data_IF_373964622338
#
_entry.id   IF_373964622338
#
_cell.length_a   1.000
_cell.length_b   1.000
_cell.length_c   1.000
_cell.angle_alpha   90.00
_cell.angle_beta   90.00
_cell.angle_gamma   90.00
#
_symmetry.space_group_name_H-M   'P 1'
#
loop_
_entity.id
_entity.type
_entity.pdbx_description
1 polymer ?
#
# COMPACT_ATOMS: atom_id res chain seq x y z
N UNK A 1 -7.34 26.58 -9.32
CA UNK A 1 -7.27 26.33 -10.38
C UNK A 1 -6.28 25.06 -10.13
N UNK A 2 -6.41 23.77 -10.46
CA UNK A 2 -5.71 22.73 -9.82
C UNK A 2 -4.40 22.83 -11.28
N UNK A 3 -3.90 21.60 -11.38
CA UNK A 3 -3.08 21.33 -12.10
C UNK A 3 -3.48 20.81 -13.56
N UNK A 4 -4.53 19.70 -12.91
CA UNK A 4 -5.61 18.97 -13.71
C UNK A 4 -6.64 20.13 -14.77
N UNK A 5 -6.98 21.11 -14.19
CA UNK A 5 -7.72 22.33 -14.90
C UNK A 5 -6.82 23.00 -15.93
N UNK A 6 -5.58 23.28 -15.99
CA UNK A 6 -4.71 24.06 -16.86
C UNK A 6 -4.35 22.88 -17.71
N UNK A 7 -4.40 21.79 -17.25
CA UNK A 7 -3.78 21.05 -18.94
C UNK A 7 -4.85 20.04 -19.70
N UNK A 8 -6.39 20.36 -18.70
CA UNK A 8 -7.60 19.49 -19.76
C UNK A 8 -8.53 20.06 -19.76
N UNK A 9 -9.27 20.37 -20.48
CA UNK A 9 -11.02 20.66 -20.39
C UNK A 9 -11.67 19.59 -20.59
N UNK A 10 -11.69 18.84 -20.83
CA UNK A 10 -12.84 17.30 -20.36
C UNK A 10 -12.65 17.28 -19.37
N UNK A 11 -14.19 17.23 -18.95
CA UNK A 11 -14.55 16.43 -17.10
C UNK A 11 -14.37 15.41 -17.08
N UNK A 12 -14.07 13.93 -17.94
CA UNK A 12 -14.14 12.77 -18.33
C UNK A 12 -12.52 12.70 -17.71
N UNK A 13 -11.95 13.22 -18.70
CA UNK A 13 -9.85 13.19 -18.92
C UNK A 13 -9.70 13.91 -17.53
N UNK A 14 -10.31 14.82 -16.77
CA UNK A 14 -10.02 15.34 -15.87
C UNK A 14 -10.53 14.39 -14.65
N UNK A 15 -11.47 13.86 -14.40
CA UNK A 15 -11.62 12.79 -13.67
C UNK A 15 -10.87 11.76 -13.47
N UNK A 16 -10.27 11.01 -14.84
CA UNK A 16 -9.54 9.51 -15.00
C UNK A 16 -7.99 10.22 -14.17
N UNK A 17 -7.81 11.23 -14.88
CA UNK A 17 -6.17 11.64 -14.30
C UNK A 17 -5.88 11.99 -12.98
N UNK A 18 -7.37 12.61 -11.99
CA UNK A 18 -7.45 12.69 -10.34
C UNK A 18 -7.54 11.41 -10.04
N UNK A 19 -7.89 10.12 -10.88
CA UNK A 19 -8.32 9.21 -10.29
C UNK A 19 -6.44 8.33 -10.14
N UNK A 20 -5.55 8.36 -10.69
CA UNK A 20 -4.26 8.03 -10.78
C UNK A 20 -3.32 8.59 -9.61
N UNK A 21 -3.61 9.95 -8.74
CA UNK A 21 -3.09 10.48 -7.84
C UNK A 21 -3.42 9.70 -6.70
N UNK A 22 -4.59 8.70 -6.57
CA UNK A 22 -4.89 8.66 -5.19
C UNK A 22 -4.05 6.73 -4.91
N UNK A 23 -3.53 5.75 -5.90
CA UNK A 23 -3.19 4.81 -4.87
C UNK A 23 -2.79 5.02 -4.00
N UNK A 24 -1.60 5.66 -3.83
CA UNK A 24 -0.23 5.59 -3.33
C UNK A 24 -0.26 7.29 -2.36
N UNK A 25 -1.46 8.04 -2.29
CA UNK A 25 -2.15 8.78 -1.61
C UNK A 25 -2.99 9.07 -0.93
N UNK A 26 -3.34 9.72 0.37
CA UNK A 26 -4.49 10.19 1.01
C UNK A 26 -4.90 11.33 1.13
N UNK A 27 -5.28 11.95 -0.02
CA UNK A 27 -5.02 13.46 -0.45
C UNK A 27 -6.28 14.09 -1.05
N UNK A 28 -7.33 15.08 -1.01
CA UNK A 28 -8.14 16.14 -1.56
C UNK A 28 -6.98 16.38 -3.53
N UNK A 29 -8.00 16.46 -3.84
CA UNK A 29 -7.31 17.09 -5.60
C UNK A 29 -7.22 18.53 -5.35
N UNK A 30 -7.62 19.35 -4.13
CA UNK A 30 -7.12 20.60 -4.15
C UNK A 30 -5.85 20.77 -3.36
N UNK A 31 -5.17 19.73 -2.90
CA UNK A 31 -4.06 19.57 -1.74
C UNK A 31 -3.19 20.16 -2.35
N UNK A 32 -2.12 21.05 -2.16
CA UNK A 32 -0.73 21.48 -2.82
C UNK A 32 0.29 20.55 -2.77
N UNK A 33 1.05 19.42 -3.87
CA UNK A 33 1.76 18.20 -4.06
C UNK A 33 1.28 17.37 -3.49
N UNK A 34 -0.23 17.12 -3.62
CA UNK A 34 -1.10 15.80 -3.80
C UNK A 34 -0.71 15.73 -5.24
N UNK A 35 -0.14 15.86 -6.32
CA UNK A 35 0.35 15.42 -7.78
C UNK A 35 1.22 14.52 -7.60
N UNK A 36 2.16 14.76 -6.28
CA UNK A 36 3.50 14.19 -6.34
C UNK A 36 3.70 12.65 -6.58
N UNK A 37 2.26 11.83 -6.09
CA UNK A 37 1.70 11.06 -6.10
C UNK A 37 2.22 10.14 -7.61
N UNK A 38 1.69 11.33 -8.39
CA UNK A 38 1.80 10.39 -9.92
C UNK A 38 2.95 10.48 -10.32
N UNK A 39 3.83 11.53 -9.86
CA UNK A 39 5.08 11.19 -10.47
C UNK A 39 5.80 10.62 -10.01
N UNK A 40 5.34 9.89 -8.51
CA UNK A 40 6.27 8.52 -8.15
C UNK A 40 5.93 7.56 -8.84
N UNK A 41 4.47 7.99 -9.50
CA UNK A 41 4.10 6.32 -10.32
C UNK A 41 4.71 6.80 -12.27
N UNK A 42 4.92 7.84 -12.38
CA UNK A 42 5.59 7.87 -13.47
C UNK A 42 7.07 8.01 -13.60
N UNK A 43 7.48 8.27 -12.75
CA UNK A 43 9.14 7.84 -12.51
C UNK A 43 9.69 6.20 -12.31
N UNK A 44 8.52 5.28 -12.22
CA UNK A 44 8.34 4.00 -12.30
C UNK A 44 8.83 3.06 -13.72
N UNK A 45 9.41 1.94 -13.46
CA UNK A 45 10.03 1.53 -14.49
C UNK A 45 10.13 -0.16 -14.41
N UNK A 46 9.81 -0.70 -15.74
CA UNK A 46 9.39 -1.90 -16.05
C UNK A 46 10.60 -2.07 -17.39
N UNK A 47 11.48 -2.82 -17.34
CA UNK A 47 12.35 -3.32 -18.35
C UNK A 47 12.58 -2.38 -19.62
N UNK A 48 13.03 -1.32 -18.94
CA UNK A 48 13.54 0.18 -19.67
C UNK A 48 12.63 0.89 -20.28
N UNK A 49 11.43 0.60 -19.99
CA UNK A 49 9.90 1.13 -20.46
C UNK A 49 9.53 2.30 -18.96
N UNK A 50 9.97 3.12 -19.21
CA UNK A 50 9.36 4.10 -18.31
C UNK A 50 7.68 4.16 -17.96
N UNK A 51 7.58 4.84 -16.59
CA UNK A 51 5.97 4.32 -16.48
C UNK A 51 5.21 3.84 -16.63
N UNK A 52 5.56 2.20 -16.77
CA UNK A 52 4.93 1.24 -17.35
C UNK A 52 4.88 0.07 -15.58
N UNK A 53 3.56 -0.24 -15.98
CA UNK A 53 2.82 -1.42 -15.06
C UNK A 53 2.94 -2.87 -15.30
N UNK A 54 3.02 -3.77 -14.56
CA UNK A 54 3.20 -5.26 -15.27
C UNK A 54 3.16 -6.43 -13.91
N UNK A 55 2.02 -7.20 -14.99
CA UNK A 55 1.41 -8.04 -13.93
C UNK A 55 2.32 -9.41 -14.05
N UNK A 56 3.03 -9.30 -12.22
CA UNK A 56 4.10 -10.88 -12.17
C UNK A 56 3.06 -12.65 -12.62
N UNK A 57 4.10 -13.18 -12.90
CA UNK A 57 3.55 -14.56 -13.50
C UNK A 57 3.56 -15.03 -12.15
N UNK A 58 2.41 -16.22 -11.91
CA UNK A 58 2.24 -16.06 -10.80
C UNK A 58 1.78 -15.76 -9.40
N UNK A 59 1.49 -14.11 -9.55
CA UNK A 59 1.13 -13.14 -8.87
C UNK A 59 2.46 -12.48 -8.01
N UNK A 60 2.08 -11.95 -7.35
CA UNK A 60 3.11 -10.42 -6.57
C UNK A 60 3.90 -11.64 -5.42
N UNK A 61 3.65 -12.76 -4.84
CA UNK A 61 4.62 -13.80 -3.81
C UNK A 61 5.28 -14.62 -4.60
N UNK A 62 5.38 -14.94 -6.47
CA UNK A 62 6.47 -15.23 -6.64
C UNK A 62 7.64 -14.15 -6.78
N UNK A 63 7.39 -12.30 -6.69
CA UNK A 63 8.86 -12.21 -6.53
C UNK A 63 9.19 -12.44 -4.66
N UNK A 64 8.64 -11.77 -3.93
CA UNK A 64 9.34 -12.24 -2.59
C UNK A 64 9.48 -14.02 -2.26
N UNK A 65 8.82 -14.90 -3.29
CA UNK A 65 9.55 -16.28 -3.00
C UNK A 65 11.05 -16.38 -3.97
N UNK A 66 11.06 -16.15 -4.86
CA UNK A 66 12.05 -15.53 -5.59
C UNK A 66 13.36 -14.46 -5.01
N UNK A 67 13.26 -14.18 -4.29
CA UNK A 67 14.11 -13.23 -3.34
C UNK A 67 14.23 -14.24 -1.86
N UNK A 68 13.42 -14.36 -1.21
CA UNK A 68 13.89 -15.85 -0.53
C UNK A 68 14.66 -16.69 -0.66
N UNK A 69 14.47 -17.44 -2.07
CA UNK A 69 15.19 -18.53 -2.74
C UNK A 69 16.74 -18.43 -2.84
N UNK A 70 16.97 -16.65 -3.51
CA UNK A 70 18.16 -16.33 -3.51
C UNK A 70 19.01 -16.00 -2.47
N UNK A 71 18.21 -15.41 -1.14
CA UNK A 71 18.86 -15.58 -0.09
C UNK A 71 19.34 -16.80 0.47
N UNK A 72 18.55 -17.48 1.10
CA UNK A 72 18.96 -18.65 1.36
C UNK A 72 19.99 -19.80 0.89
N UNK A 73 19.80 -19.22 -0.74
CA UNK A 73 20.86 -19.92 -1.89
C UNK A 73 22.52 -18.98 -1.14
N UNK A 74 22.10 -17.75 -0.43
CA UNK A 74 23.39 -17.47 0.46
C UNK A 74 23.62 -17.63 1.44
N UNK A 75 22.88 -18.69 2.22
CA UNK A 75 22.96 -19.19 3.34
C UNK A 75 22.25 -17.76 4.57
N UNK A 76 21.12 -17.11 3.95
CA UNK A 76 20.16 -16.16 4.90
C UNK A 76 19.27 -17.77 5.54
N UNK A 77 19.56 -17.48 6.97
CA UNK A 77 17.92 -18.02 7.51
C UNK A 77 17.07 -17.11 7.23
N UNK A 78 16.16 -17.67 6.92
CA UNK A 78 14.25 -17.05 6.84
C UNK A 78 13.47 -17.64 7.83
N UNK A 79 12.86 -16.69 9.83
CA UNK A 79 12.43 -17.70 10.26
C UNK A 79 10.62 -16.80 10.05
N UNK A 80 9.60 -18.08 9.98
CA UNK A 80 8.16 -17.37 9.67
C UNK A 80 7.99 -17.63 11.25
N UNK A 81 6.49 -16.80 11.31
CA UNK A 81 6.44 -17.01 12.62
C UNK A 81 6.85 -16.50 13.76
N UNK A 82 7.63 -15.62 13.40
CA UNK A 82 8.37 -14.89 15.12
C UNK A 82 8.75 -13.69 14.76
N UNK A 83 7.78 -13.22 15.53
CA UNK A 83 7.18 -11.99 15.25
C UNK A 83 8.16 -11.28 16.43
N UNK A 84 9.00 -10.01 15.90
CA UNK A 84 9.52 -9.36 17.02
C UNK A 84 8.82 -8.48 17.61
N UNK A 85 9.05 -8.44 19.31
CA UNK A 85 8.49 -7.51 20.03
C UNK A 85 9.11 -6.64 20.46
N UNK A 86 10.56 -6.80 20.68
CA UNK A 86 11.32 -5.51 20.92
C UNK A 86 12.73 -5.58 20.21
N UNK A 87 13.63 -4.21 20.13
CA UNK A 87 14.91 -3.92 19.37
C UNK A 87 15.42 -3.69 20.83
N UNK A 88 16.51 -4.27 21.00
CA UNK A 88 17.22 -4.43 22.46
C UNK A 88 18.88 -3.25 22.16
N UNK A 89 18.50 -2.47 23.17
CA UNK A 89 20.01 -1.21 22.92
C UNK A 89 20.71 -1.42 24.63
N UNK A 90 21.83 -1.54 24.55
CA UNK A 90 22.80 -0.76 25.35
C UNK A 90 23.82 0.10 24.90
N UNK A 91 24.09 0.98 25.78
CA UNK A 91 24.97 1.90 25.54
C UNK A 91 24.76 2.99 24.06
N UNK A 92 23.54 2.68 24.11
CA UNK A 92 23.14 3.83 22.10
C UNK A 92 23.31 2.79 21.48
N UNK A 93 23.51 1.76 21.76
CA UNK A 93 23.78 0.80 20.19
C UNK A 93 22.78 -0.61 20.24
N UNK A 94 22.10 -1.25 19.59
CA UNK A 94 21.18 -2.22 19.42
C UNK A 94 22.37 -3.30 19.68
N UNK A 95 21.70 -4.32 20.18
CA UNK A 95 22.62 -5.74 20.79
C UNK A 95 21.32 -6.92 19.81
N UNK A 96 20.51 -6.73 19.58
CA UNK A 96 19.60 -7.86 19.02
C UNK A 96 18.01 -7.39 18.97
N UNK A 97 17.34 -8.45 18.76
CA UNK A 97 16.11 -8.49 18.77
C UNK A 97 15.54 -9.61 20.06
N UNK A 98 14.29 -9.12 20.60
CA UNK A 98 13.61 -10.24 21.53
C UNK A 98 11.98 -10.36 20.43
N UNK A 99 11.86 -11.84 20.48
CA UNK A 99 10.54 -12.09 20.15
C UNK A 99 9.58 -11.94 20.90
N UNK A 100 8.66 -12.45 20.25
CA UNK A 100 6.85 -12.41 20.94
C UNK A 100 7.01 -13.34 21.86
N UNK A 101 7.65 -14.96 21.63
CA UNK A 101 8.05 -15.63 22.47
C UNK A 101 8.84 -15.40 23.71
N UNK A 102 9.49 -14.65 23.62
CA UNK A 102 11.07 -14.45 24.78
C UNK A 102 12.03 -14.28 24.39
N UNK A 103 12.15 -15.21 22.99
CA UNK A 103 13.44 -15.39 22.87
C UNK A 103 14.19 -14.26 22.47
N UNK A 104 15.71 -14.05 23.01
CA UNK A 104 16.70 -13.41 22.27
C UNK A 104 17.94 -13.54 21.04
N UNK A 105 17.51 -12.87 20.17
CA UNK A 105 18.31 -13.25 18.83
C UNK A 105 19.70 -11.81 19.07
N UNK A 106 20.42 -12.24 19.34
CA UNK A 106 21.74 -11.42 19.25
C UNK A 106 22.29 -10.88 17.76
N UNK A 107 22.21 -9.45 17.87
CA UNK A 107 22.74 -8.74 16.48
C UNK A 107 23.50 -7.55 16.26
N UNK A 108 24.57 -7.32 16.31
CA UNK A 108 24.99 -5.92 16.10
C UNK A 108 24.46 -4.59 15.43
N UNK A 109 23.43 -5.13 13.98
CA UNK A 109 23.03 -4.44 12.81
C UNK A 109 21.65 -5.10 12.56
N UNK A 110 20.91 -4.13 13.03
CA UNK A 110 19.19 -4.12 12.66
C UNK A 110 18.99 -4.04 11.50
N UNK A 111 18.53 -4.41 10.36
CA UNK A 111 17.86 -3.66 8.86
C UNK A 111 16.42 -3.72 8.98
N UNK A 112 15.56 -2.83 9.75
CA UNK A 112 14.01 -2.88 9.80
C UNK A 112 13.52 -2.18 8.72
N UNK A 113 12.62 -3.56 8.23
CA UNK A 113 12.04 -3.25 7.07
C UNK A 113 10.56 -2.85 7.52
N UNK A 114 10.10 -2.68 8.62
CA UNK A 114 8.96 -2.58 9.14
C UNK A 114 8.09 -1.08 8.99
N UNK A 115 7.40 -0.50 9.36
CA UNK A 115 7.09 1.25 9.11
C UNK A 115 7.64 1.85 10.24
N UNK A 116 7.75 3.26 9.79
CA UNK A 116 8.94 4.42 11.16
C UNK A 116 8.41 4.03 12.28
N UNK A 117 6.79 4.53 12.61
CA UNK A 117 6.11 4.31 13.33
C UNK A 117 6.24 3.19 13.97
N UNK A 118 6.31 2.11 13.62
CA UNK A 118 6.47 0.84 14.37
C UNK A 118 8.21 0.41 14.64
N UNK A 119 8.87 0.82 13.75
CA UNK A 119 10.16 0.67 14.21
C UNK A 119 10.91 1.72 15.64
N UNK A 120 10.45 2.83 15.26
CA UNK A 120 10.74 3.74 16.52
C UNK A 120 10.23 4.23 17.36
N UNK A 121 9.00 3.93 17.78
CA UNK A 121 8.12 4.38 19.11
C UNK A 121 7.56 2.74 19.47
N UNK A 122 7.54 2.08 18.79
CA UNK A 122 7.27 0.47 19.26
C UNK A 122 8.19 -0.15 19.38
N UNK A 123 8.58 -0.78 18.11
CA UNK A 123 9.56 -1.60 18.35
C UNK A 123 10.95 -1.35 19.71
N UNK A 124 11.96 0.12 19.01
CA UNK A 124 12.64 0.44 19.34
C UNK A 124 12.38 0.98 21.25
N UNK A 125 11.11 1.83 21.05
CA UNK A 125 10.45 2.48 22.11
C UNK A 125 11.07 3.53 22.00
N UNK A 126 10.05 4.78 22.71
CA UNK A 126 10.91 6.13 22.74
C UNK A 126 12.00 6.57 23.86
N UNK A 127 11.76 5.71 24.58
CA UNK A 127 13.20 5.73 25.79
C UNK A 127 14.39 5.94 25.11
N UNK A 128 14.85 5.15 24.31
CA UNK A 128 15.76 5.61 23.34
C UNK A 128 15.62 6.72 22.04
N UNK A 129 14.85 7.44 22.45
CA UNK A 129 14.95 8.99 21.28
C UNK A 129 14.69 10.01 22.15
N UNK A 130 15.02 11.12 21.40
CA UNK A 130 14.82 12.54 21.95
C UNK A 130 13.67 12.44 21.98
N UNK A 131 12.91 13.51 22.89
CA UNK A 131 11.46 13.22 22.96
C UNK A 131 11.04 14.59 21.54
N UNK A 132 11.79 15.60 20.90
CA UNK A 132 11.77 15.99 19.93
C UNK A 132 11.85 15.00 18.63
N UNK A 133 12.68 14.19 18.51
CA UNK A 133 12.83 13.11 17.66
C UNK A 133 11.30 12.64 17.91
N UNK A 134 11.08 11.51 18.64
CA UNK A 134 10.12 10.84 19.28
C UNK A 134 8.50 11.73 18.97
N UNK A 135 8.31 12.87 19.22
CA UNK A 135 7.71 13.62 18.49
C UNK A 135 7.20 13.89 17.13
N UNK A 136 8.60 14.26 16.50
CA UNK A 136 8.06 14.17 14.95
C UNK A 136 8.03 12.97 14.77
N UNK A 137 8.53 11.62 14.42
CA UNK A 137 8.14 10.26 14.54
C UNK A 137 6.21 10.31 15.12
N UNK A 138 5.83 10.93 16.08
CA UNK A 138 4.28 10.69 16.24
C UNK A 138 3.36 11.49 15.04
N UNK A 139 4.10 12.67 15.31
CA UNK A 139 3.70 13.35 13.76
C UNK A 139 3.66 13.10 12.47
N UNK A 140 4.68 12.12 11.89
CA UNK A 140 5.01 11.57 10.87
C UNK A 140 3.11 10.81 10.39
N UNK A 141 2.80 11.58 9.42
CA UNK A 141 1.28 10.92 8.73
C UNK A 141 1.48 9.54 8.09
N UNK A 142 1.17 8.42 8.57
CA UNK A 142 0.94 7.23 7.93
C UNK A 142 -0.52 6.66 7.94
N UNK A 143 -1.25 6.69 7.05
CA UNK A 143 -2.52 6.16 6.13
C UNK A 143 -3.04 6.10 5.08
N UNK A 144 -3.45 5.20 4.21
CA UNK A 144 -3.47 5.61 2.77
C UNK A 144 -4.83 5.30 2.30
N UNK A 145 -5.79 5.01 3.62
CA UNK A 145 -7.31 5.20 3.97
C UNK A 145 -7.74 3.97 2.57
N UNK A 146 -6.68 3.13 2.31
CA UNK A 146 -7.08 1.75 1.32
C UNK A 146 -7.90 0.33 1.95
N UNK A 147 -8.67 -0.09 1.02
CA UNK A 147 -9.51 -1.17 1.68
C UNK A 147 -8.95 -1.86 0.45
N UNK A 148 -8.81 -3.48 0.24
CA UNK A 148 -8.66 -4.16 -0.68
C UNK A 148 -9.69 -5.52 -0.74
N UNK A 149 -10.47 -5.88 -1.43
CA UNK A 149 -10.96 -7.14 -2.00
C UNK A 149 -10.85 -7.38 -3.43
N UNK A 150 -10.86 -9.16 -2.90
CA UNK A 150 -10.37 -9.87 -3.79
C UNK A 150 -11.51 -10.81 -3.76
N UNK A 151 -11.97 -10.60 -5.45
CA UNK A 151 -12.85 -11.67 -5.99
C UNK A 151 -12.63 -13.44 -6.50
N UNK A 152 -13.25 -13.94 -6.13
CA UNK A 152 -13.21 -15.42 -6.67
C UNK A 152 -14.58 -15.17 -7.87
N UNK A 153 -14.55 -15.60 -8.93
CA UNK A 153 -15.08 -15.30 -10.39
C UNK A 153 -15.43 -16.72 -11.09
N UNK A 154 -16.44 -17.33 -10.95
CA UNK A 154 -16.99 -18.70 -11.61
C UNK A 154 -16.92 -18.54 -13.60
N UNK A 155 -17.04 -17.09 -13.66
CA UNK A 155 -16.88 -16.63 -15.18
C UNK A 155 -16.08 -15.17 -15.58
N UNK A 156 -16.07 -14.81 -16.87
CA UNK A 156 -15.40 -13.77 -16.90
C UNK A 156 -16.39 -12.64 -17.12
N UNK A 157 -16.18 -11.48 -16.42
CA UNK A 157 -17.40 -10.24 -15.92
C UNK A 157 -17.56 -9.15 -17.19
N UNK A 158 -18.97 -9.42 -17.74
CA UNK A 158 -18.92 -8.71 -18.59
C UNK A 158 -19.15 -7.22 -18.05
N UNK A 159 -18.95 -6.19 -18.71
CA UNK A 159 -19.01 -4.78 -18.54
C UNK A 159 -20.58 -4.26 -19.50
N UNK A 160 -21.12 -3.44 -18.91
CA UNK A 160 -22.44 -3.27 -19.44
C UNK A 160 -21.81 -2.31 -20.69
N UNK A 161 -20.96 -1.26 -20.67
CA UNK A 161 -20.51 -0.36 -21.07
C UNK A 161 -19.76 -1.22 -22.61
N UNK A 162 -18.73 -2.09 -22.41
CA UNK A 162 -18.03 -2.85 -23.53
C UNK A 162 -18.23 -3.92 -22.98
N UNK A 163 -19.56 -4.37 -23.92
CA UNK A 163 -19.70 -6.11 -24.31
C UNK A 163 -18.60 -6.86 -24.78
N UNK A 164 -18.29 -7.87 -24.60
CA UNK A 164 -17.44 -8.60 -24.82
C UNK A 164 -17.90 -10.63 -25.25
N UNK A 165 -19.65 -10.56 -25.04
CA UNK A 165 -19.91 -11.75 -25.58
C UNK A 165 -19.21 -12.77 -24.29
N UNK A 166 -18.82 -12.84 -23.23
CA UNK A 166 -18.04 -13.84 -22.34
C UNK A 166 -16.68 -14.37 -22.96
N UNK A 167 -15.83 -13.33 -24.09
CA UNK A 167 -14.34 -13.51 -24.82
C UNK A 167 -13.59 -11.97 -24.18
N UNK A 168 -12.19 -12.72 -24.04
CA UNK A 168 -11.67 -11.70 -23.03
C UNK A 168 -11.18 -10.57 -24.36
N UNK A 169 -11.19 -9.37 -23.84
CA UNK A 169 -11.24 -8.06 -24.55
C UNK A 169 -10.17 -7.54 -23.76
N UNK A 170 -9.79 -5.80 -24.46
CA UNK A 170 -8.71 -5.14 -24.51
C UNK A 170 -8.48 -4.85 -23.10
N UNK A 171 -10.39 -4.06 -22.41
CA UNK A 171 -10.46 -4.10 -20.69
C UNK A 171 -10.35 -5.21 -19.61
N UNK A 172 -10.50 -5.55 -20.16
CA UNK A 172 -10.67 -7.11 -19.18
C UNK A 172 -9.06 -7.04 -19.04
N UNK A 173 -8.44 -6.80 -19.87
CA UNK A 173 -6.64 -6.54 -19.60
C UNK A 173 -5.93 -5.26 -19.07
N UNK A 174 -6.86 -4.03 -18.84
CA UNK A 174 -6.52 -3.10 -18.48
C UNK A 174 -6.74 -2.72 -16.92
N UNK A 175 -5.68 -1.68 -16.75
CA UNK A 175 -6.23 -0.90 -15.09
C UNK A 175 -7.91 -0.46 -15.54
N UNK A 176 -8.80 -1.06 -14.39
CA UNK A 176 -10.15 -0.29 -14.43
C UNK A 176 -10.68 0.41 -13.53
N UNK A 177 -11.06 1.63 -14.02
CA UNK A 177 -11.20 2.52 -12.59
C UNK A 177 -12.55 3.26 -12.92
N UNK A 178 -13.13 3.05 -11.78
CA UNK A 178 -14.49 3.21 -11.48
C UNK A 178 -14.21 5.02 -10.60
N UNK A 179 -14.49 5.55 -11.04
CA UNK A 179 -14.61 7.32 -11.03
C UNK A 179 -15.79 8.25 -11.22
N UNK A 180 -16.75 8.53 -10.49
CA UNK A 180 -18.08 9.53 -11.14
C UNK A 180 -17.63 10.72 -11.82
N UNK A 181 -16.85 11.74 -10.87
CA UNK A 181 -16.17 12.40 -11.90
C UNK A 181 -14.91 13.30 -10.67
N UNK A 182 -14.05 14.39 -11.29
CA UNK A 182 -13.34 14.98 -10.43
C UNK A 182 -13.53 15.47 -9.43
N UNK A 183 -14.41 15.97 -8.53
CA UNK A 183 -15.24 16.46 -7.48
C UNK A 183 -15.29 14.91 -6.72
N UNK A 184 -15.56 13.74 -7.29
CA UNK A 184 -16.02 12.97 -6.47
C UNK A 184 -14.56 12.52 -5.34
N UNK A 185 -13.29 12.68 -6.20
CA UNK A 185 -12.32 12.61 -4.61
C UNK A 185 -12.23 13.43 -3.95
N UNK A 186 -12.64 14.51 -4.27
CA UNK A 186 -12.72 15.67 -2.73
C UNK A 186 -14.06 15.03 -1.34
N UNK A 187 -15.10 15.04 -2.40
CA UNK A 187 -16.27 14.44 -1.62
C UNK A 187 -15.70 12.89 -0.56
N UNK A 188 -15.50 12.23 -1.37
CA UNK A 188 -14.81 11.07 -0.83
C UNK A 188 -13.79 10.91 0.08
N UNK A 189 -12.43 11.69 -0.04
CA UNK A 189 -11.63 12.82 1.04
C UNK A 189 -12.22 13.01 2.10
N UNK A 190 -13.06 14.10 1.90
CA UNK A 190 -14.08 14.72 3.23
C UNK A 190 -15.22 13.99 4.20
N UNK A 191 -15.26 12.53 3.79
CA UNK A 191 -16.02 11.62 4.28
C UNK A 191 -15.49 10.66 4.67
N UNK A 192 -13.79 10.44 4.17
CA UNK A 192 -13.35 9.86 4.87
C UNK A 192 -12.49 10.61 5.98
N UNK A 193 -12.30 11.73 6.19
CA UNK A 193 -11.61 12.30 7.27
C UNK A 193 -12.95 12.80 8.33
N UNK A 194 -14.53 12.42 7.79
CA UNK A 194 -15.03 12.80 9.22
C UNK A 194 -15.29 11.25 9.71
N UNK A 195 -14.55 10.80 9.54
CA UNK A 195 -14.43 8.71 9.58
C UNK A 195 -15.59 8.15 9.04
N UNK A 196 -16.30 8.37 7.59
CA UNK A 196 -16.69 7.80 7.30
C UNK A 196 -16.44 6.87 5.60
N UNK A 197 -16.33 5.96 5.70
CA UNK A 197 -16.10 5.17 4.34
C UNK A 197 -16.98 5.82 3.41
N UNK A 198 -16.09 6.17 2.20
CA UNK A 198 -16.71 6.36 0.52
C UNK A 198 -17.89 5.93 0.48
N UNK A 199 -18.94 6.55 -0.33
CA UNK A 199 -19.99 6.23 -0.83
C UNK A 199 -20.57 7.08 -2.00
N UNK A 200 -20.84 7.16 -3.19
CA UNK A 200 -20.08 6.33 -3.62
C UNK A 200 -18.55 5.64 -3.32
N UNK A 201 -17.99 4.47 -3.67
CA UNK A 201 -16.47 4.33 -3.62
C UNK A 201 -15.67 4.71 -4.63
N UNK A 202 -14.78 5.26 -4.62
CA UNK A 202 -13.63 5.09 -5.75
C UNK A 202 -12.49 4.00 -6.44
N UNK A 203 -12.95 3.32 -6.95
CA UNK A 203 -12.22 1.92 -7.43
C UNK A 203 -11.44 1.99 -8.44
N UNK A 204 -9.95 0.83 -8.08
CA UNK A 204 -8.97 0.66 -9.31
C UNK A 204 -9.44 -0.43 -9.28
N UNK A 205 -9.90 -1.25 -10.49
CA UNK A 205 -9.64 -2.71 -10.32
C UNK A 205 -9.12 -3.62 -11.72
N UNK A 206 -8.46 -4.38 -11.32
CA UNK A 206 -7.94 -5.53 -12.42
C UNK A 206 -8.74 -7.11 -12.26
N UNK A 207 -8.09 -7.87 -13.21
CA UNK A 207 -8.46 -9.03 -13.59
C UNK A 207 -7.25 -9.70 -13.97
N UNK A 208 -6.56 -10.13 -12.91
CA UNK A 208 -5.24 -10.51 -13.30
C UNK A 208 -5.15 -11.52 -13.80
N UNK A 209 -5.84 -12.69 -13.80
CA UNK A 209 -5.90 -13.66 -14.05
C UNK A 209 -6.27 -14.13 -15.76
N UNK A 210 -7.01 -13.13 -16.34
CA UNK A 210 -7.42 -13.19 -17.68
C UNK A 210 -5.63 -12.80 -18.82
N UNK A 211 -4.49 -12.38 -18.06
CA UNK A 211 -3.13 -12.28 -18.24
C UNK A 211 -2.01 -13.37 -17.44
N UNK A 212 -2.68 -14.16 -16.54
CA UNK A 212 -2.13 -14.81 -16.28
C UNK A 212 -2.67 -16.20 -15.41
N UNK A 213 -2.47 -17.37 -16.45
CA UNK A 213 -3.69 -18.24 -16.22
C UNK A 213 -3.43 -19.20 -14.83
N UNK A 214 -1.96 -18.88 -14.43
CA UNK A 214 -1.54 -19.45 -13.29
C UNK A 214 -2.58 -19.05 -11.83
N UNK A 215 -3.17 -17.71 -12.41
CA UNK A 215 -3.80 -17.18 -11.09
C UNK A 215 -5.20 -17.97 -10.91
N UNK A 216 -5.69 -18.71 -11.52
CA UNK A 216 -7.09 -19.56 -11.70
C UNK A 216 -7.05 -21.33 -11.72
N UNK A 217 -7.97 -21.83 -11.06
CA UNK A 217 -8.21 -23.22 -10.96
C UNK A 217 -8.17 -23.73 -12.25
N UNK A 218 -9.58 -22.66 -12.96
CA UNK A 218 -9.88 -24.06 -14.00
C UNK A 218 -10.25 -22.85 -14.59
N UNK A 219 -10.12 -23.44 -16.41
CA UNK A 219 -10.59 -22.60 -17.25
C UNK A 219 -11.82 -21.92 -17.08
N UNK A 220 -11.66 -20.42 -17.15
CA UNK A 220 -12.93 -20.04 -17.09
C UNK A 220 -13.10 -19.44 -15.96
N UNK A 221 -12.51 -19.54 -14.81
CA UNK A 221 -12.69 -19.02 -13.33
C UNK A 221 -11.41 -17.96 -13.66
N UNK A 222 -12.38 -16.85 -12.95
CA UNK A 222 -11.23 -15.19 -13.16
C UNK A 222 -11.18 -15.28 -11.48
N UNK A 223 -9.79 -14.16 -11.19
CA UNK A 223 -9.76 -13.45 -9.99
C UNK A 223 -9.73 -11.74 -10.40
N UNK A 224 -10.86 -11.31 -9.84
CA UNK A 224 -10.91 -9.88 -9.79
C UNK A 224 -10.44 -9.34 -8.60
N UNK A 225 -9.81 -8.62 -8.70
CA UNK A 225 -9.39 -7.73 -7.11
C UNK A 225 -9.99 -5.61 -7.37
N UNK A 226 -10.08 -5.26 -6.36
CA UNK A 226 -10.95 -3.80 -6.14
C UNK A 226 -9.89 -3.61 -4.67
N UNK A 227 -8.76 -2.19 -5.79
CA UNK A 227 -8.57 -1.39 -4.27
C UNK A 227 -9.35 0.19 -4.26
N UNK A 228 -10.45 -0.11 -2.78
CA UNK A 228 -11.22 0.87 -3.12
C UNK A 228 -10.40 2.01 -1.88
N UNK A 229 -10.61 3.17 -2.21
CA UNK A 229 -10.09 4.39 -1.50
C UNK A 229 -11.14 5.00 -0.84
N UNK A 230 -10.54 5.88 0.06
CA UNK A 230 -10.94 6.94 1.34
C UNK A 230 -12.10 5.91 1.63
N UNK A 231 -11.49 4.94 2.41
CA UNK A 231 -11.89 4.04 3.31
C UNK A 231 -11.00 4.35 4.83
N UNK A 232 -11.12 4.97 5.43
CA UNK A 232 -10.77 5.58 6.67
C UNK A 232 -10.16 4.31 7.88
N UNK A 233 -9.19 4.63 8.50
CA UNK A 233 -8.38 3.74 9.66
C UNK A 233 -9.48 3.50 11.14
N UNK A 234 -9.83 5.02 11.06
CA UNK A 234 -10.71 5.54 12.38
C UNK A 234 -12.38 5.49 11.32
N UNK A 235 -13.43 4.75 12.38
CA UNK A 235 -14.58 5.05 12.11
C UNK A 235 -15.49 6.15 12.64
N UNK A 236 -16.16 6.62 12.73
CA UNK A 236 -17.11 7.62 13.17
C UNK A 236 -18.18 7.27 13.86
N UNK A 237 -18.37 7.77 15.18
CA UNK A 237 -19.63 7.01 16.03
C UNK A 237 -19.69 6.10 17.16
N UNK A 238 -18.16 5.79 17.18
CA UNK A 238 -18.00 4.81 17.63
C UNK A 238 -17.68 3.04 16.98
N UNK A 239 -18.12 3.22 15.57
CA UNK A 239 -18.25 1.82 14.87
C UNK A 239 -16.47 1.61 14.92
N UNK A 240 -16.10 0.08 14.69
CA UNK A 240 -15.57 -0.55 14.23
C UNK A 240 -15.34 -1.22 12.91
N UNK A 241 -14.51 -1.50 12.51
CA UNK A 241 -14.24 -2.15 11.33
C UNK A 241 -14.12 -3.25 11.06
N UNK A 242 -14.63 -4.09 12.28
CA UNK A 242 -14.73 -5.24 12.74
C UNK A 242 -16.46 -5.64 12.65
N UNK A 243 -17.22 -4.76 12.73
CA UNK A 243 -18.63 -4.87 12.56
C UNK A 243 -18.91 -4.50 11.09
N UNK A 244 -18.76 -2.86 10.97
CA UNK A 244 -18.97 -2.08 9.87
C UNK A 244 -17.85 -3.02 7.92
N UNK A 245 -17.13 -4.00 8.22
CA UNK A 245 -16.48 -4.66 6.70
C UNK A 245 -17.81 -5.33 6.56
N UNK A 246 -18.51 -6.05 6.57
CA UNK A 246 -19.32 -7.00 5.70
C UNK A 246 -20.82 -5.80 4.67
N UNK A 247 -20.82 -4.55 5.47
CA UNK A 247 -21.79 -3.37 4.81
C UNK A 247 -21.23 -3.02 4.10
N UNK A 248 -20.17 -2.39 4.36
CA UNK A 248 -19.00 -1.82 3.41
C UNK A 248 -18.84 -2.55 2.20
N UNK A 249 -18.32 -3.64 2.46
CA UNK A 249 -18.02 -4.84 0.95
C UNK A 249 -19.62 -5.25 0.34
N UNK A 250 -20.62 -4.84 0.66
CA UNK A 250 -21.88 -4.65 0.12
C UNK A 250 -22.06 -3.86 -0.48
N UNK A 251 -22.04 -2.59 -0.59
CA UNK A 251 -22.19 -1.57 -0.95
C UNK A 251 -21.39 -1.00 -1.94
N UNK A 252 -19.95 -1.82 -1.67
CA UNK A 252 -18.94 -1.93 -2.89
C UNK A 252 -19.55 -2.80 -4.14
N UNK A 253 -20.07 -4.02 -3.71
CA UNK A 253 -19.96 -4.87 -4.52
C UNK A 253 -21.15 -4.00 -5.27
N UNK A 254 -22.41 -3.85 -4.98
CA UNK A 254 -23.54 -3.31 -5.62
C UNK A 254 -23.27 -1.74 -6.17
N UNK A 255 -22.27 -1.36 -5.88
CA UNK A 255 -21.72 0.01 -6.94
C UNK A 255 -21.16 -0.91 -8.30
N UNK A 256 -20.19 -1.30 -7.77
CA UNK A 256 -19.70 -2.00 -8.95
C UNK A 256 -20.93 -3.39 -9.73
N UNK A 257 -21.99 -3.78 -9.32
CA UNK A 257 -22.72 -4.27 -10.33
C UNK A 257 -23.54 -3.41 -10.96
N UNK A 258 -23.45 -1.94 -11.12
CA UNK A 258 -23.92 -1.28 -11.65
C UNK A 258 -22.81 -0.97 -13.12
N UNK A 259 -21.81 -1.31 -13.55
CA UNK A 259 -21.12 -1.39 -14.46
C UNK A 259 -20.99 -2.88 -14.97
N UNK A 260 -21.31 -4.35 -13.80
CA UNK A 260 -20.82 -5.60 -14.43
C UNK A 260 -22.10 -5.61 -13.78
N UNK A 261 -22.93 -6.32 -14.94
CA UNK A 261 -24.36 -6.54 -14.04
C UNK A 261 -23.99 -8.23 -13.83
N UNK A 262 -25.06 -8.90 -13.10
CA UNK A 262 -24.92 -9.95 -12.35
C UNK A 262 -23.47 -10.09 -11.59
N UNK A 263 -22.89 -9.10 -11.34
CA UNK A 263 -21.42 -9.88 -10.69
C UNK A 263 -21.39 -10.29 -9.39
N UNK A 264 -22.64 -10.30 -8.87
CA UNK A 264 -22.79 -10.92 -7.53
C UNK A 264 -23.30 -12.85 -7.86
N UNK A 265 -24.28 -13.02 -8.95
CA UNK A 265 -24.25 -14.28 -9.33
C UNK A 265 -23.19 -14.90 -9.92
N UNK A 266 -22.17 -14.52 -10.44
CA UNK A 266 -20.81 -14.91 -10.73
C UNK A 266 -19.73 -15.08 -9.69
N UNK A 267 -19.90 -14.35 -8.39
CA UNK A 267 -19.04 -14.14 -7.19
C UNK A 267 -19.43 -15.64 -6.46
N UNK A 268 -18.27 -16.46 -6.62
CA UNK A 268 -17.75 -17.60 -5.69
C UNK A 268 -17.52 -17.58 -4.63
N UNK A 269 -16.88 -16.13 -4.20
CA UNK A 269 -16.71 -15.94 -2.89
C UNK A 269 -15.44 -14.67 -3.28
N UNK A 270 -15.32 -14.20 -1.88
CA UNK A 270 -14.51 -12.63 -1.75
C UNK A 270 -14.10 -12.79 -0.47
N UNK A 271 -12.36 -12.20 -0.47
CA UNK A 271 -11.81 -11.86 0.65
C UNK A 271 -11.54 -10.33 1.03
N UNK A 272 -12.05 -9.62 1.98
CA UNK A 272 -11.95 -7.98 2.26
C UNK A 272 -10.69 -7.70 3.47
N UNK A 273 -9.52 -6.83 3.36
CA UNK A 273 -8.63 -6.16 3.96
C UNK A 273 -9.33 -4.91 4.14
N UNK A 274 -9.67 -4.61 5.34
CA UNK A 274 -9.94 -3.25 5.72
C UNK A 274 -8.39 -2.53 6.46
N UNK A 275 -8.36 -1.47 6.48
CA UNK A 275 -7.24 -0.60 7.11
C UNK A 275 -6.76 -1.36 7.97
N UNK A 276 -7.70 -1.41 9.20
CA UNK A 276 -7.31 -2.53 10.46
C UNK A 276 -6.66 -3.91 10.23
N UNK A 277 -7.21 -4.47 9.21
CA UNK A 277 -6.70 -5.84 8.61
C UNK A 277 -5.63 -5.85 7.99
N UNK A 278 -5.08 -4.88 7.21
CA UNK A 278 -3.50 -4.72 7.10
C UNK A 278 -2.47 -4.31 8.36
N UNK A 279 -3.27 -4.05 9.21
CA UNK A 279 -2.25 -3.23 10.35
C UNK A 279 -2.21 -4.54 10.78
N UNK A 280 -3.64 -5.32 11.44
CA UNK A 280 -3.47 -6.27 12.24
C UNK A 280 -2.35 -7.60 11.42
N UNK A 281 -2.81 -7.85 10.37
CA UNK A 281 -2.14 -8.84 9.17
C UNK A 281 -0.69 -8.63 8.81
N UNK A 282 -0.61 -7.55 8.60
CA UNK A 282 0.81 -7.14 7.79
C UNK A 282 2.05 -6.10 8.64
N UNK A 283 1.36 -5.97 9.58
CA UNK A 283 2.32 -4.62 10.61
C UNK A 283 2.05 -2.91 9.90
N UNK A 284 1.44 -3.07 8.80
CA UNK A 284 1.60 -2.01 8.12
C UNK A 284 0.55 -0.59 9.26
N UNK A 285 1.44 0.20 10.00
CA UNK A 285 0.75 1.00 10.61
C UNK A 285 -0.77 1.67 10.18
N UNK A 286 -1.28 1.80 10.36
CA UNK A 286 -3.12 2.48 9.82
C UNK A 286 -3.32 1.79 8.73
N UNK A 287 -2.65 0.67 8.49
CA UNK A 287 -3.27 0.48 6.67
C UNK A 287 -2.38 0.82 5.37
N UNK A 288 -1.20 1.88 6.04
CA UNK A 288 -0.06 2.65 4.91
C UNK A 288 0.35 1.66 3.65
N UNK A 289 -0.27 1.61 2.85
CA UNK A 289 0.62 0.47 1.70
C UNK A 289 2.16 0.68 1.70
N UNK A 290 2.50 2.63 1.81
CA UNK A 290 3.44 3.36 1.38
C UNK A 290 4.40 3.74 2.63
N UNK A 291 3.69 2.63 3.65
CA UNK A 291 4.49 3.51 5.42
C UNK A 291 4.92 5.28 5.19
N UNK A 292 4.22 5.81 4.90
CA UNK A 292 3.69 7.30 4.65
C UNK A 292 3.40 7.93 3.56
N UNK A 293 3.00 9.32 3.75
CA UNK A 293 2.58 10.51 2.63
C UNK A 293 3.30 10.48 1.98
N UNK A 294 2.95 10.25 0.17
CA UNK A 294 3.73 10.61 -0.41
C UNK A 294 3.60 12.03 -1.03
N UNK A 295 4.08 13.02 0.04
CA UNK A 295 3.55 14.66 -0.02
C UNK A 295 5.06 15.08 0.34
N UNK A 296 5.58 16.43 -0.56
CA UNK A 296 6.94 17.24 -0.18
C UNK A 296 7.35 17.18 1.07
N UNK A 297 6.67 17.37 2.12
CA UNK A 297 6.91 17.54 3.71
C UNK A 297 7.42 16.05 4.14
N UNK A 298 7.16 15.00 3.64
CA UNK A 298 7.21 13.40 4.30
C UNK A 298 8.60 12.91 3.35
N UNK A 299 8.64 13.67 2.24
CA UNK A 299 9.53 12.96 1.05
C UNK A 299 11.16 12.99 1.03
N UNK A 300 11.50 12.92 0.25
CA UNK A 300 13.03 13.02 -0.12
C UNK A 300 14.08 12.85 1.54
N UNK A 301 14.32 14.30 1.79
CA UNK A 301 15.51 14.25 2.64
C UNK A 301 14.29 14.52 3.77
N UNK A 302 13.03 14.56 4.13
CA UNK A 302 12.28 14.39 5.19
C UNK A 302 11.92 13.05 5.37
N UNK A 303 12.00 11.92 4.57
CA UNK A 303 11.82 10.45 5.08
C UNK A 303 12.81 9.61 5.46
N UNK A 304 12.64 9.39 6.82
CA UNK A 304 11.42 9.35 7.80
C UNK A 304 11.28 10.93 8.46
N UNK A 305 12.28 11.11 8.67
CA UNK A 305 12.94 12.15 9.66
C UNK A 305 14.20 13.18 8.79
N UNK A 306 13.78 14.31 8.91
CA UNK A 306 15.70 14.80 8.51
C UNK A 306 17.02 14.07 9.13
N UNK A 307 17.01 14.50 10.35
CA UNK A 307 18.39 13.45 11.00
C UNK A 307 18.45 11.85 10.77
N UNK A 308 17.27 11.09 10.01
CA UNK A 308 17.04 9.55 9.50
C UNK A 308 16.96 9.63 8.01
N UNK A 309 17.27 10.36 7.30
CA UNK A 309 16.78 10.32 5.68
C UNK A 309 17.86 9.53 5.15
N UNK A 310 18.97 9.61 5.75
CA UNK A 310 20.04 8.61 4.82
C UNK A 310 20.09 7.29 5.52
N UNK A 311 19.17 6.34 6.00
CA UNK A 311 18.74 4.91 6.47
C UNK A 311 19.43 5.00 7.82
N UNK A 312 19.95 5.39 8.22
CA UNK A 312 20.57 4.83 9.45
C UNK A 312 19.78 5.71 10.98
N UNK A 313 19.07 5.08 11.63
CA UNK A 313 18.44 5.66 12.78
C UNK A 313 19.05 5.85 13.98
N UNK A 314 18.77 6.78 15.08
CA UNK A 314 19.28 7.89 16.03
C UNK A 314 19.67 7.03 16.68
N UNK A 315 19.26 5.52 16.92
CA UNK A 315 20.64 4.27 17.75
C UNK A 315 21.38 3.73 16.94
N UNK A 316 22.76 3.48 16.87
CA UNK A 316 23.80 3.11 16.33
C UNK A 316 23.51 1.39 16.10
N UNK A 317 23.80 0.99 14.94
CA UNK A 317 23.61 -0.16 14.37
C UNK A 317 22.25 -0.73 13.82
N UNK A 318 20.97 0.44 14.22
CA UNK A 318 19.73 0.35 13.79
C UNK A 318 19.66 1.25 12.36
N UNK A 319 18.83 0.49 11.14
CA UNK A 319 18.73 1.20 10.07
C UNK A 319 17.50 0.84 9.59
N UNK A 320 17.18 1.67 8.88
CA UNK A 320 15.33 1.64 8.09
C UNK A 320 15.73 1.17 6.75
N UNK A 321 14.98 0.13 5.88
CA UNK A 321 15.07 -0.76 4.73
C UNK A 321 14.02 -0.36 4.02
N UNK A 322 12.89 -0.32 4.35
CA UNK A 322 11.59 -0.44 3.92
C UNK A 322 10.95 0.61 3.27
N UNK A 323 9.54 1.02 2.83
CA UNK A 323 8.63 1.74 2.20
C UNK A 323 8.99 2.75 3.27
N UNK A 324 9.22 2.84 4.34
CA UNK A 324 8.71 4.17 5.33
C UNK A 324 10.41 4.82 5.04
N UNK A 325 11.41 4.71 4.20
CA UNK A 325 12.34 5.08 4.08
C UNK A 325 12.65 5.65 2.32
N UNK A 326 13.47 6.43 1.97
CA UNK A 326 13.68 7.05 0.58
C UNK A 326 14.50 6.18 -0.23
N UNK A 327 13.29 6.11 -1.35
CA UNK A 327 12.46 7.00 -2.16
C UNK A 327 10.87 6.61 -1.82
N UNK A 328 10.48 5.75 -1.18
CA UNK A 328 9.45 5.61 -0.56
C UNK A 328 8.78 4.18 -0.74
N UNK A 329 7.50 3.82 -0.98
CA UNK A 329 6.45 3.10 -1.06
C UNK A 329 6.84 2.11 -2.76
N UNK A 330 5.95 1.54 -2.41
CA UNK A 330 6.35 0.48 -4.25
C UNK A 330 6.65 -1.00 -3.82
N UNK A 331 7.15 -1.62 -4.82
CA UNK A 331 7.78 -2.62 -5.26
C UNK A 331 9.47 -2.23 -5.75
N UNK A 332 10.02 -1.34 -5.77
CA UNK A 332 11.25 -0.54 -6.46
C UNK A 332 12.62 -1.52 -5.80
N UNK A 333 12.20 -1.86 -4.57
CA UNK A 333 13.45 -2.14 -4.40
C UNK A 333 14.84 -1.08 -3.28
N UNK A 334 14.58 -0.13 -3.97
CA UNK A 334 15.59 0.74 -4.05
C UNK A 334 15.78 0.91 -2.15
N UNK A 335 14.55 1.79 -1.42
CA UNK A 335 15.02 1.58 0.01
C UNK A 335 15.89 0.98 0.65
N UNK A 336 15.60 -0.67 0.50
CA UNK A 336 16.31 -1.85 0.65
C UNK A 336 17.75 -1.77 0.21
N UNK A 337 18.47 -1.49 -0.80
CA UNK A 337 19.28 -1.49 -1.49
C UNK A 337 20.50 -0.31 -1.13
N UNK A 338 19.72 1.03 -1.00
CA UNK A 338 20.23 1.78 -0.55
C UNK A 338 21.04 1.86 1.15
N UNK A 339 19.72 1.51 1.47
CA UNK A 339 20.21 1.34 3.38
C UNK A 339 21.04 0.03 3.28
N UNK A 340 21.35 -1.27 2.58
CA UNK A 340 22.13 -1.94 2.69
C UNK A 340 24.01 -1.33 2.12
N UNK A 341 23.25 -0.35 1.26
CA UNK A 341 24.94 0.62 0.89
C UNK A 341 25.35 0.99 2.27
N UNK A 342 24.42 2.31 2.90
CA UNK A 342 24.38 2.45 4.17
C UNK A 342 25.21 1.96 5.20
N UNK A 343 24.60 0.53 5.55
CA UNK A 343 24.96 -0.59 6.25
C UNK A 343 26.87 -0.93 5.99
N UNK A 344 27.33 -1.60 4.76
CA UNK A 344 28.06 -1.62 4.34
C UNK A 344 29.31 0.07 4.47
N UNK A 345 28.93 0.73 4.32
CA UNK A 345 29.60 2.25 4.59
C UNK A 345 29.98 1.81 6.19
N UNK A 346 29.23 1.66 6.97
CA UNK A 346 29.26 1.96 8.40
C UNK A 346 29.77 1.02 8.87
N UNK A 347 29.61 -0.28 8.81
CA UNK A 347 30.57 -1.79 8.72
C UNK A 347 32.21 -1.80 9.02
#
# INVERSE_FOLDING_TARGET
ETIIDRWFESAKVKAMVAAHIMPANYAPLSQPGASLAMLHHAVGEINGQAGAWGIVKGGMGSITQAMAHSARAKGVEIRTDAAVSRIEVAVGRVTGVTLATGEFIAAPIIAANTDPKRTLLNLLGEAHLSDDFARDIRGFRQESASLRINIALSQLPEFQALPSAGQIADHHQASITMIEDAEHLNRAFFSAKRGEPADPPIIEAIIPSVLDPDLTDKSGHHVMSLLCKYMPYNLSGGRTWDDEKSRVVDRVMNYVERFIPRLREITVGHECFTPLDLERTLGMTRGDICHGRLEPDQLFNMRPHPEAAQYAMPVAGLYLCGSGAHPGGGVTGAPGHNAAKRILKDR
#
